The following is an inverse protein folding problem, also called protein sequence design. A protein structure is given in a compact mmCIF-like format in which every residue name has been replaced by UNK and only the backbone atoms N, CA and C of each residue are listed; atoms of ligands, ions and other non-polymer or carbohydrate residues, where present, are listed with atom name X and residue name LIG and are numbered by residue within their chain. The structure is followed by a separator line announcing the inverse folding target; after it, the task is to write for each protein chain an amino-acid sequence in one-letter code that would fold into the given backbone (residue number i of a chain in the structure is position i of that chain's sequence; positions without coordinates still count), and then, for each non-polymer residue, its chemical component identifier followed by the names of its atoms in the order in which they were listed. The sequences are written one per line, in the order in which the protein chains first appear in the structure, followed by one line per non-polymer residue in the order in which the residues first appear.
data_IF_240742466579
#
_entry.id   IF_240742466579
#
_cell.length_a   1.000
_cell.length_b   1.000
_cell.length_c   1.000
_cell.angle_alpha   90.00
_cell.angle_beta   90.00
_cell.angle_gamma   90.00
#
_symmetry.space_group_name_H-M   'P 1'
#
loop_
_entity.id
_entity.type
_entity.pdbx_description
1 polymer ?
#
# COMPACT_ATOMS: atom_id res chain seq x y z
N UNK A 1 9.09 -7.73 33.29
CA UNK A 1 8.38 -8.44 32.18
C UNK A 1 6.91 -8.21 31.77
N UNK A 2 6.21 -8.99 30.73
CA UNK A 2 5.16 -8.91 30.70
C UNK A 2 4.30 -10.29 31.59
N UNK A 3 3.48 -10.31 32.65
CA UNK A 3 2.82 -11.45 33.34
C UNK A 3 2.61 -13.07 32.44
N UNK A 4 1.88 -12.47 31.22
CA UNK A 4 0.67 -13.07 30.21
C UNK A 4 1.92 -13.20 28.82
N UNK A 5 2.03 -13.91 28.54
CA UNK A 5 2.78 -14.49 27.14
C UNK A 5 1.79 -14.21 25.82
N UNK A 6 1.62 -13.48 25.17
CA UNK A 6 0.92 -13.58 23.83
C UNK A 6 2.06 -13.44 22.46
N UNK A 7 1.74 -14.85 21.59
CA UNK A 7 2.33 -14.33 20.48
C UNK A 7 1.77 -13.56 19.44
N UNK A 8 2.19 -13.15 18.32
CA UNK A 8 1.74 -12.54 17.48
C UNK A 8 0.97 -13.20 16.44
N UNK A 9 -0.28 -13.27 16.26
CA UNK A 9 -0.55 -13.83 14.88
C UNK A 9 0.11 -13.88 13.57
N UNK A 10 -0.34 -14.71 12.78
CA UNK A 10 0.17 -14.07 11.12
C UNK A 10 0.14 -13.06 10.66
N UNK A 11 0.64 -11.91 9.85
CA UNK A 11 0.57 -10.95 9.08
C UNK A 11 0.02 -9.94 10.00
N UNK A 12 -0.19 -9.49 11.49
CA UNK A 12 -0.07 -8.54 12.87
C UNK A 12 0.26 -7.70 12.34
N UNK A 13 -0.33 -6.60 12.91
CA UNK A 13 0.39 -5.25 13.14
C UNK A 13 0.56 -5.14 14.70
N UNK A 14 1.55 -4.61 15.08
CA UNK A 14 2.24 -4.29 16.55
C UNK A 14 1.33 -3.47 17.37
N UNK A 15 0.40 -2.61 16.67
CA UNK A 15 -0.38 -1.82 17.82
C UNK A 15 -1.73 -3.23 18.00
N UNK A 16 -2.19 -3.74 16.78
CA UNK A 16 -2.82 -4.85 17.35
C UNK A 16 -2.60 -5.80 18.27
N UNK A 17 -1.32 -6.08 18.08
CA UNK A 17 -0.82 -7.63 19.07
C UNK A 17 -1.13 -7.05 20.46
N UNK A 18 -0.45 -5.74 20.52
CA UNK A 18 0.13 -4.60 21.56
C UNK A 18 -1.50 -4.67 22.73
N UNK A 19 -2.57 -4.68 21.90
CA UNK A 19 -3.71 -4.63 22.63
C UNK A 19 -4.21 -5.67 22.63
N UNK A 20 -3.98 -6.75 21.61
CA UNK A 20 -4.02 -8.46 22.59
C UNK A 20 -3.86 -8.23 23.65
N UNK A 21 -2.48 -8.16 23.64
CA UNK A 21 -1.39 -8.17 24.93
C UNK A 21 -2.15 -7.49 26.19
N UNK A 22 -2.68 -6.40 26.01
CA UNK A 22 -3.57 -5.45 27.38
C UNK A 22 -4.54 -6.37 27.85
N UNK A 23 -5.69 -6.74 26.87
CA UNK A 23 -6.73 -7.50 26.81
C UNK A 23 -6.49 -8.50 27.62
N UNK A 24 -5.27 -9.38 27.31
CA UNK A 24 -4.84 -10.53 27.78
C UNK A 24 -5.24 -10.32 29.25
N UNK A 25 -4.80 -9.10 29.93
CA UNK A 25 -4.03 -9.15 30.98
C UNK A 25 -5.21 -8.06 31.67
N UNK A 26 -6.62 -7.58 31.21
CA UNK A 26 -7.86 -7.41 31.73
C UNK A 26 -7.65 -6.00 31.76
N UNK A 27 -6.72 -5.37 31.10
CA UNK A 27 -6.29 -3.60 31.14
C UNK A 27 -6.78 -3.10 29.84
N UNK A 28 -7.34 -1.62 30.10
CA UNK A 28 -7.04 -1.41 28.47
C UNK A 28 -6.06 -0.87 28.27
N UNK A 29 -5.90 -0.64 26.71
CA UNK A 29 -4.34 -0.68 26.21
C UNK A 29 -3.70 0.35 26.79
N UNK A 30 -4.16 1.80 27.14
CA UNK A 30 -3.20 2.79 27.78
C UNK A 30 -2.92 2.61 28.81
N UNK A 31 -3.82 1.99 29.89
CA UNK A 31 -3.52 1.68 31.57
C UNK A 31 -2.17 0.61 31.09
N UNK A 32 -2.31 -0.61 30.78
CA UNK A 32 -1.44 -1.80 30.41
C UNK A 32 0.08 -1.10 29.54
N UNK A 33 0.17 -0.08 28.47
CA UNK A 33 1.05 0.50 28.17
C UNK A 33 2.19 1.46 29.04
N UNK A 34 1.05 2.27 30.23
CA UNK A 34 1.27 3.44 30.94
C UNK A 34 2.22 2.80 32.10
N UNK A 35 1.45 1.63 32.18
CA UNK A 35 2.37 0.73 33.72
C UNK A 35 3.77 -0.02 32.67
N UNK A 36 3.62 -0.53 31.78
CA UNK A 36 5.04 -1.47 31.75
C UNK A 36 6.00 -0.82 30.71
N UNK A 37 5.52 0.67 30.02
CA UNK A 37 5.74 0.96 29.32
C UNK A 37 6.47 3.07 29.42
N UNK A 38 6.67 2.70 30.71
CA UNK A 38 6.73 4.08 31.45
C UNK A 38 7.57 5.25 30.94
N UNK A 39 8.33 5.25 30.03
CA UNK A 39 9.16 6.03 29.07
C UNK A 39 8.49 6.53 27.88
N UNK A 40 7.22 6.23 27.48
CA UNK A 40 5.77 6.25 26.32
C UNK A 40 4.85 6.62 26.90
N UNK A 41 4.65 6.97 28.46
CA UNK A 41 3.52 7.40 29.26
C UNK A 41 2.68 8.10 28.05
N UNK A 42 1.06 7.70 27.69
CA UNK A 42 0.65 8.86 27.29
C UNK A 42 0.66 9.63 25.46
N UNK A 43 2.33 8.99 25.24
CA UNK A 43 2.45 9.48 24.15
C UNK A 43 2.31 8.23 22.89
N UNK A 44 2.59 7.02 23.59
CA UNK A 44 2.90 5.52 22.34
C UNK A 44 1.65 5.64 21.36
N UNK A 45 0.24 5.59 22.15
CA UNK A 45 -0.95 5.83 21.16
C UNK A 45 -1.28 7.09 20.30
N UNK A 46 -0.33 8.45 20.75
CA UNK A 46 -0.61 9.30 20.23
C UNK A 46 0.21 9.70 18.98
N UNK A 47 0.53 8.71 18.27
CA UNK A 47 1.48 9.00 16.92
C UNK A 47 1.31 7.20 16.45
N UNK A 48 1.31 7.28 14.69
CA UNK A 48 1.61 5.66 14.33
C UNK A 48 2.05 4.78 14.56
N UNK A 49 1.95 4.07 15.79
CA UNK A 49 2.86 3.01 16.37
C UNK A 49 3.17 2.11 15.65
N UNK A 50 2.75 1.82 14.31
CA UNK A 50 2.82 0.94 13.45
C UNK A 50 4.07 1.25 12.62
N UNK A 51 4.28 2.59 12.13
CA UNK A 51 4.70 3.14 11.15
C UNK A 51 6.23 3.98 12.40
N UNK A 52 6.14 4.16 13.59
CA UNK A 52 6.73 5.12 13.97
C UNK A 52 7.91 4.17 15.29
N UNK A 53 7.63 3.13 15.55
CA UNK A 53 8.31 1.76 16.37
C UNK A 53 9.64 2.15 16.18
N UNK A 54 10.65 2.28 17.11
CA UNK A 54 11.84 2.88 16.67
C UNK A 54 12.88 1.39 17.97
N UNK A 55 14.08 1.34 17.12
CA UNK A 55 14.58 0.22 17.70
C UNK A 55 14.80 -0.05 19.35
N UNK A 56 14.92 1.15 19.78
CA UNK A 56 14.67 1.34 21.59
C UNK A 56 13.36 0.93 22.00
N UNK A 57 12.19 1.31 21.54
CA UNK A 57 11.09 0.82 22.09
C UNK A 57 11.09 -0.79 21.75
N UNK A 58 11.47 -1.33 20.41
CA UNK A 58 11.32 -2.48 19.96
C UNK A 58 12.44 -3.46 21.35
N UNK A 59 13.17 -3.00 21.73
CA UNK A 59 14.42 -3.38 22.69
C UNK A 59 13.47 -3.76 24.07
N UNK A 60 12.69 -2.85 24.26
CA UNK A 60 11.99 -2.92 25.45
C UNK A 60 10.88 -3.85 25.91
N UNK A 61 10.59 -3.73 24.43
CA UNK A 61 9.09 -4.50 24.35
C UNK A 61 9.98 -6.11 24.37
N UNK A 62 10.72 -6.31 23.70
CA UNK A 62 11.14 -7.68 23.70
C UNK A 62 12.00 -7.97 24.97
N UNK A 63 12.50 -7.65 26.10
CA UNK A 63 12.92 -7.57 27.22
C UNK A 63 11.51 -7.92 27.88
N UNK A 64 10.44 -7.59 27.74
CA UNK A 64 9.08 -7.85 28.47
C UNK A 64 8.24 -8.96 27.86
N UNK A 65 8.40 -8.76 26.79
CA UNK A 65 7.64 -9.78 25.81
C UNK A 65 8.06 -11.80 25.57
N UNK A 66 9.63 -11.69 26.08
CA UNK A 66 10.39 -12.84 25.31
C UNK A 66 9.78 -13.19 23.90
N UNK A 67 9.76 -12.14 22.77
CA UNK A 67 9.71 -11.93 21.39
C UNK A 67 11.27 -10.96 21.30
N UNK A 68 11.99 -11.76 20.32
CA UNK A 68 13.21 -11.12 19.59
C UNK A 68 12.82 -9.98 19.00
N UNK A 69 13.77 -8.70 18.77
CA UNK A 69 13.42 -7.72 18.06
C UNK A 69 13.28 -7.89 16.48
N UNK A 70 13.39 -8.90 16.18
CA UNK A 70 13.29 -8.94 14.70
C UNK A 70 11.78 -9.77 14.59
N UNK A 71 11.19 -10.34 15.51
CA UNK A 71 9.82 -10.90 15.19
C UNK A 71 8.89 -9.58 15.51
N UNK A 72 9.27 -8.44 16.70
CA UNK A 72 8.50 -7.12 16.76
C UNK A 72 8.58 -6.52 15.50
N UNK A 73 9.94 -6.19 14.83
CA UNK A 73 10.36 -5.91 13.77
C UNK A 73 9.01 -5.80 12.60
N UNK A 74 9.07 -7.60 12.70
CA UNK A 74 7.90 -7.61 11.36
C UNK A 74 7.00 -7.53 11.92
N UNK A 75 6.05 -6.94 12.63
CA UNK A 75 4.97 -6.19 13.29
C UNK A 75 4.61 -4.76 12.80
N UNK A 76 5.90 -3.94 12.43
CA UNK A 76 5.71 -2.62 12.15
C UNK A 76 5.91 -2.73 10.80
N UNK A 77 5.25 -1.53 9.88
CA UNK A 77 5.45 -1.51 9.10
C UNK A 77 6.68 -0.77 8.62
N UNK A 78 7.40 -0.54 9.08
CA UNK A 78 9.12 -0.14 8.88
C UNK A 78 10.02 -2.08 8.31
N UNK A 79 9.35 -2.91 8.28
CA UNK A 79 9.63 -4.09 8.24
C UNK A 79 9.07 -4.23 6.70
N UNK A 80 9.24 -3.11 5.65
CA UNK A 80 8.66 -3.56 4.45
C UNK A 80 9.68 -2.46 3.71
N UNK A 81 10.60 -2.15 4.61
CA UNK A 81 11.95 -1.48 4.42
C UNK A 81 12.38 -2.16 3.20
N UNK A 82 13.21 -1.61 1.94
CA UNK A 82 13.87 -2.76 0.96
C UNK A 82 12.84 -4.20 0.41
N UNK A 83 11.12 -4.32 0.60
CA UNK A 83 10.71 -4.91 -0.40
C UNK A 83 9.35 -4.20 -0.42
N UNK A 84 9.06 -2.87 0.11
CA UNK A 84 8.31 -1.74 -0.69
C UNK A 84 8.47 -0.73 -1.17
N UNK A 85 9.66 -0.15 -0.42
CA UNK A 85 10.22 0.99 -0.98
C UNK A 85 11.47 0.82 0.11
N UNK A 86 12.83 1.81 -0.68
CA UNK A 86 14.64 1.39 0.50
C UNK A 86 14.07 2.12 1.40
N UNK A 87 13.43 3.17 1.53
CA UNK A 87 13.47 3.42 3.19
C UNK A 87 11.69 4.25 3.26
N UNK A 88 11.94 4.08 4.31
CA UNK A 88 10.48 4.76 5.32
C UNK A 88 10.55 6.25 4.90
N UNK A 89 9.64 7.04 4.26
CA UNK A 89 9.78 8.50 5.10
C UNK A 89 8.77 9.09 5.68
N UNK A 90 9.18 9.63 7.05
CA UNK A 90 8.42 10.27 8.04
C UNK A 90 7.98 11.15 8.05
N UNK A 91 8.28 11.61 6.98
CA UNK A 91 8.30 12.90 6.93
C UNK A 91 8.29 13.99 5.72
N UNK A 92 7.10 14.22 5.13
CA UNK A 92 6.32 15.10 3.92
C UNK A 92 6.64 14.15 3.17
N UNK A 93 5.57 14.08 2.54
CA UNK A 93 4.99 13.14 1.09
C UNK A 93 4.48 11.90 1.53
N UNK A 94 4.35 11.46 2.65
CA UNK A 94 3.91 9.86 2.71
C UNK A 94 4.98 9.06 2.01
N UNK A 95 5.13 8.02 3.13
CA UNK A 95 5.44 6.59 2.04
C UNK A 95 4.85 6.08 1.04
N UNK A 96 5.34 5.53 0.53
CA UNK A 96 4.24 4.60 -0.92
C UNK A 96 4.09 4.07 -0.87
N UNK A 97 2.72 3.50 -1.11
CA UNK A 97 1.96 2.51 -0.84
C UNK A 97 1.35 1.64 0.68
N UNK A 98 1.76 2.92 1.44
CA UNK A 98 1.64 2.72 3.08
C UNK A 98 0.46 3.81 3.49
N UNK A 99 -0.57 3.40 3.71
CA UNK A 99 -1.76 4.32 4.05
C UNK A 99 -1.55 5.14 5.49
N UNK A 100 -1.67 6.41 5.68
CA UNK A 100 -1.35 6.99 6.69
C UNK A 100 -3.09 6.46 7.50
N UNK A 101 -2.29 6.72 8.78
CA UNK A 101 -3.24 6.95 9.98
C UNK A 101 -3.68 8.70 10.14
N UNK A 102 -2.83 9.59 10.25
CA UNK A 102 -2.71 11.42 10.15
C UNK A 102 -3.54 11.14 11.60
N UNK A 103 -2.59 10.61 12.89
CA UNK A 103 -3.02 10.57 13.65
C UNK A 103 -2.93 12.08 14.27
N UNK A 104 -4.24 12.63 15.01
CA UNK A 104 -4.59 13.89 15.99
C UNK A 104 -4.58 13.38 17.13
N UNK A 105 -3.71 13.39 18.24
CA UNK A 105 -4.13 12.85 19.71
C UNK A 105 -4.20 11.02 19.49
N UNK A 106 -5.16 10.58 20.08
CA UNK A 106 -5.21 9.02 20.07
C UNK A 106 -6.43 8.90 18.99
N UNK A 107 -6.34 9.80 17.54
CA UNK A 107 -8.00 9.39 16.99
C UNK A 107 -7.50 9.69 15.46
N UNK A 108 -7.14 8.51 14.71
CA UNK A 108 -6.92 8.47 13.46
C UNK A 108 -7.90 10.02 12.70
N UNK A 109 -7.57 10.37 11.97
CA UNK A 109 -8.21 11.61 10.80
C UNK A 109 -8.54 11.14 9.67
N UNK A 110 -7.64 9.97 9.10
CA UNK A 110 -7.64 9.27 7.52
C UNK A 110 -7.93 7.86 7.91
N UNK A 111 -8.80 7.40 6.67
CA UNK A 111 -9.27 6.13 6.39
C UNK A 111 -7.60 5.14 6.32
N UNK A 112 -7.02 4.97 7.15
CA UNK A 112 -5.94 4.18 7.19
C UNK A 112 -5.31 3.25 7.45
N UNK A 113 -6.34 2.50 7.86
CA UNK A 113 -6.28 1.07 8.57
C UNK A 113 -7.76 0.55 7.99
N UNK A 114 -7.49 -0.67 7.13
CA UNK A 114 -8.78 -1.40 7.09
C UNK A 114 -8.71 -2.76 7.16
N UNK A 115 -9.98 -3.42 6.91
CA UNK A 115 -10.54 -4.77 7.55
C UNK A 115 -11.27 -5.60 6.94
N UNK A 116 -11.03 -6.72 7.03
CA UNK A 116 -12.05 -7.79 6.52
C UNK A 116 -13.54 -7.96 7.16
N UNK A 117 -14.38 -7.71 7.46
CA UNK A 117 -15.29 -7.86 8.55
C UNK A 117 -15.32 -9.67 8.82
N UNK A 118 -15.86 -10.45 7.88
CA UNK A 118 -15.73 -11.57 7.79
C UNK A 118 -14.71 -12.52 8.55
N UNK A 119 -13.30 -12.13 7.98
CA UNK A 119 -11.61 -12.68 8.80
C UNK A 119 -12.19 -12.33 10.65
N UNK A 120 -12.10 -10.99 10.74
CA UNK A 120 -12.52 -10.37 12.24
C UNK A 120 -13.25 -10.92 13.13
N UNK A 121 -14.23 -11.84 12.21
CA UNK A 121 -15.23 -12.87 13.06
C UNK A 121 -15.19 -14.30 12.85
N UNK A 122 -14.63 -14.97 11.90
CA UNK A 122 -13.89 -16.06 11.58
C UNK A 122 -12.82 -15.99 12.78
N UNK A 123 -11.77 -14.75 13.00
CA UNK A 123 -10.41 -15.13 13.72
C UNK A 123 -10.76 -15.32 15.41
N UNK A 124 -10.04 -16.70 15.76
CA UNK A 124 -10.11 -16.99 17.44
C UNK A 124 -10.21 -15.89 18.42
N UNK A 125 -9.47 -15.15 17.52
CA UNK A 125 -8.89 -13.74 18.55
C UNK A 125 -9.05 -12.81 17.23
N UNK A 126 -9.95 -11.64 17.14
CA UNK A 126 -9.80 -10.78 16.39
C UNK A 126 -8.83 -9.93 16.39
N UNK A 127 -8.27 -10.11 14.90
CA UNK A 127 -7.04 -9.01 15.10
C UNK A 127 -6.58 -8.08 13.65
N UNK A 128 -5.55 -7.25 13.56
CA UNK A 128 -5.75 -6.81 12.36
C UNK A 128 -4.55 -6.96 11.63
N UNK A 129 -4.29 -7.05 10.27
CA UNK A 129 -3.29 -7.55 9.62
C UNK A 129 -2.33 -6.27 9.48
N UNK A 130 -1.36 -6.39 9.07
CA UNK A 130 -0.19 -5.37 8.40
C UNK A 130 -0.37 -5.15 6.91
N UNK A 131 -1.02 -5.92 5.90
CA UNK A 131 -1.29 -6.18 4.76
C UNK A 131 -2.30 -4.90 4.44
N UNK A 132 -2.97 -4.98 5.25
CA UNK A 132 -4.11 -4.07 5.17
C UNK A 132 -3.60 -2.20 5.74
N UNK A 133 -3.02 -2.14 5.85
CA UNK A 133 -1.99 -0.90 5.83
C UNK A 133 -1.54 -0.72 4.51
N UNK A 134 -1.72 -1.76 3.58
CA UNK A 134 -1.07 -0.99 1.60
C UNK A 134 -2.24 -0.51 0.84
N UNK A 135 -1.96 0.51 0.63
CA UNK A 135 -2.76 1.25 -0.46
C UNK A 135 -3.64 0.12 -1.49
N UNK A 136 -2.89 -0.97 -2.00
CA UNK A 136 -3.29 -1.86 -3.28
C UNK A 136 -3.65 -2.84 -2.17
N UNK A 137 -3.76 -2.88 -1.34
CA UNK A 137 -4.85 -3.90 -0.40
C UNK A 137 -6.17 -3.60 -0.18
N UNK A 138 -7.29 -3.58 -1.39
CA UNK A 138 -8.42 -3.23 -1.54
C UNK A 138 -9.34 -4.46 -1.68
N UNK A 139 -8.93 -5.55 -2.06
CA UNK A 139 -9.65 -6.60 -1.18
C UNK A 139 -9.49 -7.84 -0.71
N UNK A 140 -10.11 -8.50 0.41
CA UNK A 140 -9.90 -9.75 1.13
C UNK A 140 -9.24 -11.18 0.02
N UNK A 141 -8.26 -11.66 0.54
CA UNK A 141 -8.19 -12.86 -0.60
C UNK A 141 -8.86 -13.69 0.01
N UNK A 142 -8.88 -13.88 0.89
CA UNK A 142 -9.60 -14.87 1.93
C UNK A 142 -11.24 -15.41 1.43
N UNK A 143 -11.74 -14.14 1.84
CA UNK A 143 -13.19 -13.62 1.57
C UNK A 143 -13.69 -13.40 0.53
N UNK A 144 -12.64 -12.63 -0.72
CA UNK A 144 -13.19 -11.80 -1.78
C UNK A 144 -14.46 -10.77 -1.86
N UNK A 145 -13.87 -10.68 -0.94
CA UNK A 145 -14.61 -8.79 -0.41
C UNK A 145 -13.75 -7.73 -0.43
N UNK A 146 -14.43 -6.66 -0.81
CA UNK A 146 -13.95 -5.26 -0.79
C UNK A 146 -13.13 -5.21 0.72
N UNK A 147 -12.15 -4.92 1.05
CA UNK A 147 -11.50 -4.15 2.89
C UNK A 147 -12.63 -2.98 3.10
N UNK A 148 -12.84 -2.87 4.31
CA UNK A 148 -13.50 -1.73 4.76
C UNK A 148 -12.52 -1.07 5.19
N UNK A 149 -12.55 0.03 5.21
CA UNK A 149 -11.84 1.20 6.22
C UNK A 149 -12.40 2.41 6.91
N UNK A 150 -13.79 2.16 7.38
CA UNK A 150 -15.00 3.00 8.05
C UNK A 150 -15.77 1.78 8.91
N UNK A 151 -16.59 2.60 9.91
CA UNK A 151 -17.11 1.65 10.41
C UNK A 151 -19.03 1.84 10.01
N UNK A 152 -19.61 0.40 8.76
CA UNK A 152 -20.49 0.48 8.50
C UNK A 152 -21.66 1.26 8.91
N UNK A 153 -22.06 1.84 10.62
CA UNK A 153 -22.64 1.96 10.70
C UNK A 153 -23.09 3.49 11.44
N UNK A 154 -22.06 3.95 11.08
CA UNK A 154 -21.31 6.08 11.66
C UNK A 154 -20.43 6.30 11.10
N UNK A 155 -19.98 5.52 9.75
CA UNK A 155 -18.93 6.03 8.68
C UNK A 155 -17.53 6.64 9.67
N UNK A 156 -17.18 6.16 10.34
CA UNK A 156 -16.07 6.86 11.43
C UNK A 156 -14.75 5.57 10.70
N UNK A 157 -13.21 6.67 10.98
CA UNK A 157 -12.64 5.50 10.36
C UNK A 157 -12.43 4.86 12.00
N UNK A 158 -11.95 3.48 11.42
CA UNK A 158 -11.07 2.08 12.08
C UNK A 158 -9.84 3.21 12.95
N UNK A 159 -10.38 2.53 14.27
CA UNK A 159 -9.52 3.16 15.23
C UNK A 159 -9.02 1.52 16.70
N UNK A 160 -7.75 1.20 16.63
CA UNK A 160 -7.67 -0.43 17.14
C UNK A 160 -7.77 0.33 18.46
N UNK A 161 -7.02 1.38 19.27
CA UNK A 161 -6.85 1.98 20.51
C UNK A 161 -7.77 2.36 20.88
N UNK A 162 -9.16 3.26 20.24
CA UNK A 162 -10.28 3.56 20.91
C UNK A 162 -11.34 2.25 20.82
N UNK A 163 -11.48 2.00 19.96
CA UNK A 163 -12.16 0.50 19.47
C UNK A 163 -12.18 -0.38 21.00
N UNK A 164 -11.21 -0.28 21.16
CA UNK A 164 -10.86 -1.08 22.59
C UNK A 164 -12.35 -0.57 23.81
N UNK A 165 -13.52 -1.32 23.65
CA UNK A 165 -14.20 -1.38 25.14
C UNK A 165 -14.70 -2.51 25.05
N UNK A 166 -14.69 -2.59 26.85
CA UNK A 166 -15.62 -3.74 27.51
C UNK A 166 -14.46 -5.23 27.17
N UNK A 167 -13.31 -5.09 26.92
CA UNK A 167 -12.35 -6.28 26.60
C UNK A 167 -12.26 -6.67 24.99
N UNK A 168 -12.60 -5.91 24.11
CA UNK A 168 -12.81 -6.14 22.83
C UNK A 168 -12.19 -5.30 21.80
N UNK A 169 -11.28 -5.84 20.83
CA UNK A 169 -10.64 -4.72 20.00
C UNK A 169 -11.47 -4.67 18.56
N UNK A 170 -12.57 -5.38 18.24
CA UNK A 170 -13.29 -4.76 16.91
C UNK A 170 -14.70 -4.26 16.79
N UNK A 171 -14.22 -3.19 17.93
CA UNK A 171 -15.54 -2.25 18.07
C UNK A 171 -15.08 -0.75 17.32
N UNK A 172 -16.18 -0.15 16.89
CA UNK A 172 -15.68 0.96 15.98
C UNK A 172 -15.58 2.37 17.14
N UNK A 173 -14.83 2.90 17.57
CA UNK A 173 -14.45 3.85 18.68
C UNK A 173 -15.54 4.82 18.75
N UNK A 174 -16.21 5.30 17.55
CA UNK A 174 -17.42 6.39 17.81
C UNK A 174 -18.65 5.93 18.23
N UNK A 175 -18.71 4.55 17.50
CA UNK A 175 -20.50 4.23 17.99
C UNK A 175 -20.64 3.05 18.90
N UNK A 176 -19.34 2.38 19.33
CA UNK A 176 -19.45 1.07 19.80
C UNK A 176 -20.05 -0.51 18.68
N UNK A 177 -20.17 0.00 17.65
CA UNK A 177 -20.67 -0.96 16.79
C UNK A 177 -19.83 -2.02 16.45
N UNK A 178 -20.09 -3.07 16.27
CA UNK A 178 -19.49 -4.11 16.33
C UNK A 178 -18.82 -4.34 14.55
N UNK A 179 -17.54 -4.38 14.45
CA UNK A 179 -17.00 -4.98 13.19
C UNK A 179 -17.49 -5.54 12.42
N UNK A 180 -17.10 -6.56 12.80
CA UNK A 180 -17.40 -8.26 12.80
C UNK A 180 -18.80 -8.66 12.18
N UNK A 181 -19.85 -7.03 12.20
CA UNK A 181 -21.41 -7.23 11.94
C UNK A 181 -21.85 -6.37 10.25
N UNK A 182 -20.45 -5.66 10.02
CA UNK A 182 -20.63 -5.06 9.04
C UNK A 182 -20.40 -5.68 7.64
N UNK A 183 -21.34 -6.02 6.72
CA UNK A 183 -21.09 -6.39 5.65
C UNK A 183 -20.68 -5.80 4.78
N UNK A 184 -19.67 -6.37 3.88
CA UNK A 184 -18.55 -5.98 2.76
C UNK A 184 -19.85 -6.04 1.27
N UNK A 185 -19.19 -5.97 0.65
CA UNK A 185 -19.87 -5.74 -1.22
C UNK A 185 -18.99 -6.27 -1.85
N UNK A 186 -19.61 -7.61 -2.75
CA UNK A 186 -18.70 -7.97 -3.46
C UNK A 186 -18.38 -7.37 -5.09
N UNK A 187 -19.61 -6.54 -5.83
CA UNK A 187 -19.97 -5.90 -6.58
C UNK A 187 -18.73 -5.83 -7.07
N UNK A 188 -18.19 -5.99 -8.59
CA UNK A 188 -16.95 -5.71 -9.46
C UNK A 188 -15.87 -6.67 -9.04
N UNK A 189 -16.24 -7.66 -7.82
CA UNK A 189 -14.61 -8.50 -8.10
C UNK A 189 -14.65 -9.17 -9.56
N UNK A 190 -16.46 -9.66 -10.09
CA UNK A 190 -15.97 -10.56 -11.09
C UNK A 190 -15.49 -9.48 -12.33
N UNK A 191 -15.47 -8.55 -12.52
CA UNK A 191 -15.15 -7.70 -13.30
C UNK A 191 -13.62 -7.40 -13.22
N UNK A 192 -12.59 -8.17 -14.57
CA UNK A 192 -11.90 -7.90 -14.68
C UNK A 192 -10.67 -8.73 -13.74
N UNK A 193 -9.12 -8.52 -13.94
CA UNK A 193 -8.11 -9.15 -13.47
C UNK A 193 -8.27 -8.58 -11.76
N UNK A 194 -8.71 -7.83 -11.12
CA UNK A 194 -8.21 -7.15 -10.24
C UNK A 194 -7.86 -7.98 -8.77
N UNK A 195 -8.50 -9.08 -8.72
CA UNK A 195 -8.28 -10.32 -7.50
C UNK A 195 -7.16 -10.62 -7.81
N UNK A 196 -6.85 -11.06 -9.07
CA UNK A 196 -5.32 -11.62 -9.42
C UNK A 196 -4.43 -10.65 -9.15
N UNK A 197 -4.62 -9.65 -9.69
CA UNK A 197 -3.58 -8.15 -9.13
C UNK A 197 -3.20 -7.92 -7.79
N UNK A 198 -4.26 -7.95 -7.07
CA UNK A 198 -4.02 -7.52 -5.72
C UNK A 198 -2.77 -9.03 -4.94
N UNK A 199 -3.92 -10.04 -5.40
CA UNK A 199 -2.67 -11.60 -5.27
C UNK A 199 -1.66 -11.39 -5.97
N UNK A 200 -1.11 -11.06 -6.90
CA UNK A 200 -0.20 -11.16 -7.37
C UNK A 200 0.92 -9.95 -6.33
N UNK A 201 0.44 -8.48 -6.20
CA UNK A 201 1.70 -7.94 -5.60
C UNK A 201 1.39 -8.29 -4.35
N UNK A 202 0.56 -9.12 -3.25
CA UNK A 202 0.31 -9.84 -2.39
C UNK A 202 2.06 -10.73 -2.18
N UNK A 203 1.77 -11.81 -3.77
CA UNK A 203 3.17 -12.49 -3.84
C UNK A 203 4.22 -11.98 -3.45
N UNK A 204 4.55 -10.89 -4.22
CA UNK A 204 5.52 -9.61 -4.94
C UNK A 204 6.63 -9.45 -3.35
N UNK A 205 5.05 -8.42 -2.31
CA UNK A 205 5.42 -8.68 -1.12
C UNK A 205 6.06 -9.55 -0.28
N UNK A 206 5.26 -10.63 -0.42
CA UNK A 206 5.52 -12.17 0.13
C UNK A 206 7.33 -12.61 0.14
N UNK A 207 7.64 -12.53 -1.27
CA UNK A 207 8.73 -12.87 -1.72
C UNK A 207 10.05 -12.06 -1.73
N UNK A 208 9.88 -11.14 -1.77
CA UNK A 208 10.61 -9.47 -1.66
C UNK A 208 11.16 -9.33 -3.27
N UNK A 209 10.42 -9.98 -4.51
CA UNK A 209 10.94 -10.11 -5.60
C UNK A 209 9.96 -10.32 -6.46
N UNK A 210 10.02 -10.16 -8.15
CA UNK A 210 9.24 -10.08 -9.06
C UNK A 210 10.28 -10.97 -10.40
N UNK A 211 9.58 -11.45 -11.68
CA UNK A 211 10.17 -11.62 -12.38
C UNK A 211 9.41 -11.64 -13.72
N UNK A 212 9.99 -10.40 -14.00
CA UNK A 212 9.37 -9.82 -15.60
C UNK A 212 10.42 -9.83 -16.74
N UNK A 213 9.89 -10.59 -17.55
CA UNK A 213 10.26 -11.12 -19.05
C UNK A 213 11.81 -11.99 -18.73
N UNK A 214 11.62 -12.63 -17.68
CA UNK A 214 12.56 -13.94 -17.62
C UNK A 214 13.75 -13.01 -16.64
N UNK A 215 14.07 -11.86 -16.09
CA UNK A 215 14.93 -11.38 -15.15
C UNK A 215 14.13 -11.36 -13.87
N UNK A 216 14.95 -11.48 -12.51
CA UNK A 216 14.42 -11.41 -11.61
C UNK A 216 14.52 -10.17 -10.80
N UNK A 217 13.71 -9.62 -10.07
CA UNK A 217 14.01 -8.08 -9.70
C UNK A 217 13.40 -7.79 -8.63
N UNK A 218 14.22 -7.22 -7.21
CA UNK A 218 14.14 -7.17 -6.13
C UNK A 218 12.51 -6.16 -6.28
N UNK A 219 11.72 -6.50 -5.15
CA UNK A 219 10.37 -5.82 -5.23
C UNK A 219 10.45 -4.60 -4.94
N UNK A 220 11.23 -3.92 -3.94
CA UNK A 220 11.05 -2.29 -3.74
C UNK A 220 11.74 -1.93 -5.07
N UNK A 221 12.82 -2.50 -5.97
CA UNK A 221 12.75 -1.65 -7.68
C UNK A 221 11.47 -1.75 -8.27
N UNK A 222 10.46 -2.83 -8.41
CA UNK A 222 9.88 -3.47 -8.97
C UNK A 222 8.50 -1.81 -8.52
N UNK A 223 8.29 -2.08 -7.42
CA UNK A 223 7.30 -0.89 -6.67
C UNK A 223 7.69 0.76 -6.43
N UNK A 224 8.89 1.16 -6.62
CA UNK A 224 9.59 2.47 -7.22
C UNK A 224 8.94 2.67 -9.05
N UNK A 225 9.05 1.75 -9.71
CA UNK A 225 8.62 1.92 -10.76
C UNK A 225 7.22 2.38 -10.83
N UNK A 226 6.24 0.89 -10.10
CA UNK A 226 4.84 1.08 -10.35
C UNK A 226 4.04 2.20 -9.22
N UNK A 227 4.54 2.85 -8.78
CA UNK A 227 4.36 3.94 -7.77
C UNK A 227 4.86 5.43 -8.68
N UNK A 228 5.74 5.48 -9.31
CA UNK A 228 5.91 6.62 -10.53
C UNK A 228 4.71 6.02 -11.54
N UNK A 229 4.53 5.00 -12.55
CA UNK A 229 3.46 5.05 -13.23
C UNK A 229 2.33 5.61 -12.75
N UNK A 230 1.89 5.22 -11.84
CA UNK A 230 0.97 5.63 -11.15
C UNK A 230 0.69 7.02 -10.87
N UNK A 231 1.56 7.37 -10.52
CA UNK A 231 1.53 9.28 -10.57
C UNK A 231 1.70 9.81 -11.94
N UNK A 232 2.60 8.96 -12.94
CA UNK A 232 2.22 9.66 -14.22
C UNK A 232 0.93 9.31 -14.76
N UNK A 233 0.61 8.52 -14.78
CA UNK A 233 -1.43 8.19 -14.74
C UNK A 233 -2.22 8.29 -14.21
N UNK A 234 -2.09 8.62 -12.90
CA UNK A 234 -3.22 9.02 -12.25
C UNK A 234 -3.53 10.42 -11.67
N UNK A 235 -1.90 10.81 -11.69
CA UNK A 235 -2.31 12.27 -10.99
C UNK A 235 -1.51 13.55 -12.08
N UNK A 236 -0.74 13.19 -13.02
CA UNK A 236 -0.28 13.68 -14.40
C UNK A 236 -1.84 14.28 -14.79
N UNK A 237 -3.14 13.75 -15.06
CA UNK A 237 -4.01 13.94 -15.94
C UNK A 237 -3.80 13.77 -17.29
N UNK A 238 -3.40 12.87 -17.72
CA UNK A 238 -3.37 12.36 -19.01
C UNK A 238 -4.76 11.10 -18.82
N UNK A 239 -5.19 11.47 -20.27
CA UNK A 239 -6.33 11.25 -20.42
C UNK A 239 -6.21 9.43 -21.25
N UNK A 240 -5.48 8.68 -20.39
CA UNK A 240 -5.25 7.72 -21.02
C UNK A 240 -5.73 6.24 -21.28
N UNK A 241 -7.57 6.66 -21.32
CA UNK A 241 -8.23 5.56 -21.13
C UNK A 241 -7.72 4.57 -20.18
N UNK A 242 -7.82 4.69 -18.95
CA UNK A 242 -7.60 3.94 -17.79
C UNK A 242 -9.04 3.53 -17.66
N UNK A 243 -9.89 2.82 -18.25
CA UNK A 243 -11.15 2.35 -18.14
C UNK A 243 -12.01 2.45 -16.60
N UNK A 244 -12.73 3.40 -16.25
CA UNK A 244 -13.26 3.03 -14.96
C UNK A 244 -14.43 1.75 -14.87
N UNK A 245 -15.29 1.73 -14.10
CA UNK A 245 -16.36 0.95 -14.14
C UNK A 245 -17.67 1.97 -15.17
N UNK A 246 -17.82 0.81 -16.10
CA UNK A 246 -18.74 0.59 -17.49
C UNK A 246 -18.73 1.70 -18.48
N UNK A 247 -16.98 1.47 -19.02
CA UNK A 247 -16.46 1.87 -19.81
C UNK A 247 -15.91 3.66 -19.97
N UNK A 248 -16.24 4.04 -18.96
CA UNK A 248 -16.45 5.66 -18.59
C UNK A 248 -14.93 5.57 -18.25
N UNK A 249 -13.91 6.58 -19.12
CA UNK A 249 -12.47 6.87 -18.44
C UNK A 249 -12.69 7.07 -16.83
N UNK A 250 -11.93 6.49 -16.25
CA UNK A 250 -11.64 7.57 -14.94
C UNK A 250 -10.81 9.03 -15.45
N UNK A 251 -11.49 9.90 -14.14
CA UNK A 251 -11.12 11.11 -14.54
C UNK A 251 -10.06 11.02 -13.97
N UNK A 252 -8.94 11.16 -14.44
CA UNK A 252 -7.54 10.86 -13.26
C UNK A 252 -7.27 12.33 -12.77
N UNK A 253 -7.68 13.66 -13.49
CA UNK A 253 -7.70 14.93 -13.11
C UNK A 253 -8.22 14.65 -11.40
N UNK A 254 -9.04 13.97 -10.68
CA UNK A 254 -10.29 14.65 -10.02
C UNK A 254 -9.64 14.19 -8.53
N UNK A 255 -8.61 13.63 -8.37
CA UNK A 255 -8.07 12.86 -6.91
C UNK A 255 -6.06 13.19 -6.59
N UNK A 256 -6.25 14.73 -6.12
CA UNK A 256 -5.26 14.79 -5.31
C UNK A 256 -4.49 14.38 -4.49
N UNK A 257 -5.06 13.37 -3.62
CA UNK A 257 -4.49 12.49 -2.96
C UNK A 257 -5.06 11.00 -2.94
N UNK A 258 -4.70 10.18 -3.59
CA UNK A 258 -4.75 8.87 -3.54
C UNK A 258 -5.64 7.89 -3.01
N UNK A 259 -4.68 8.39 -1.47
CA UNK A 259 -5.06 7.19 -0.13
C UNK A 259 -6.33 7.76 -0.03
N UNK A 260 -7.47 8.58 -0.72
CA UNK A 260 -8.52 8.75 -0.38
C UNK A 260 -9.46 8.86 -1.44
N UNK A 261 -8.95 8.15 -2.67
CA UNK A 261 -10.09 7.83 -4.01
C UNK A 261 -10.94 6.33 -2.96
N UNK A 262 -12.25 6.54 -3.63
CA UNK A 262 -13.03 4.81 -3.09
C UNK A 262 -12.10 3.79 -3.05
N UNK A 263 -12.41 2.75 -2.59
CA UNK A 263 -11.74 1.94 -2.52
C UNK A 263 -11.87 0.70 -3.76
N UNK A 264 -13.01 0.98 -4.52
CA UNK A 264 -13.29 0.38 -5.80
C UNK A 264 -12.74 1.18 -7.25
N UNK A 265 -12.23 2.67 -7.04
CA UNK A 265 -11.55 2.87 -7.48
C UNK A 265 -10.12 2.15 -7.56
N UNK A 266 -9.57 2.46 -6.49
CA UNK A 266 -7.88 1.76 -6.04
C UNK A 266 -7.89 0.78 -6.33
N UNK A 267 -9.09 -0.39 -6.44
CA UNK A 267 -8.66 -1.60 -6.72
C UNK A 267 -8.68 -1.83 -8.56
N UNK A 268 -9.44 -0.99 -9.37
CA UNK A 268 -9.37 -1.30 -10.67
C UNK A 268 -8.04 -0.75 -11.45
N UNK A 269 -7.71 0.90 -10.69
CA UNK A 269 -6.47 1.37 -11.24
C UNK A 269 -5.31 0.57 -10.88
N UNK A 270 -5.55 -0.37 -9.69
CA UNK A 270 -4.18 -1.47 -9.45
C UNK A 270 -4.35 -2.34 -10.84
N UNK A 271 -5.65 -2.47 -11.14
CA UNK A 271 -5.90 -3.79 -11.96
C UNK A 271 -5.04 -3.66 -13.63
N UNK A 272 -5.67 -2.38 -13.70
CA UNK A 272 -4.87 -2.15 -14.76
C UNK A 272 -3.76 -1.08 -15.03
N UNK A 273 -2.99 -0.89 -13.99
CA UNK A 273 -1.85 -1.13 -14.05
C UNK A 273 -1.00 -2.13 -13.91
N UNK A 274 -1.13 -3.29 -12.89
CA UNK A 274 -0.37 -4.40 -12.84
C UNK A 274 -0.91 -5.22 -14.30
N UNK A 275 -1.73 -5.17 -15.17
CA UNK A 275 -1.98 -5.79 -16.00
C UNK A 275 -0.91 -5.10 -17.29
N UNK A 276 -0.59 -4.08 -17.22
CA UNK A 276 1.05 -3.99 -18.30
C UNK A 276 2.38 -4.35 -17.52
N UNK A 277 2.49 -4.89 -16.42
CA UNK A 277 3.37 -5.62 -16.20
C UNK A 277 3.30 -7.12 -16.29
N UNK A 278 2.19 -7.79 -16.42
CA UNK A 278 2.10 -9.62 -16.63
C UNK A 278 2.34 -9.79 -17.88
N UNK A 279 2.08 -8.92 -19.57
CA UNK A 279 3.19 -8.90 -20.33
C UNK A 279 3.95 -8.02 -20.89
N UNK A 280 5.08 -7.66 -19.30
CA UNK A 280 6.36 -7.27 -19.56
C UNK A 280 6.99 -7.85 -20.43
N UNK A 281 8.22 -7.37 -21.53
CA UNK A 281 8.13 -5.48 -21.71
C UNK A 281 6.94 -5.36 -22.65
N UNK A 282 6.61 -6.13 -23.51
CA UNK A 282 6.13 -6.08 -24.88
C UNK A 282 4.66 -5.26 -24.28
N UNK A 283 3.55 -5.41 -23.51
CA UNK A 283 2.88 -4.96 -23.26
C UNK A 283 2.52 -3.29 -22.47
N UNK A 284 3.68 -3.47 -21.75
CA UNK A 284 4.07 -2.09 -21.07
C UNK A 284 5.09 -1.05 -22.20
N UNK A 285 5.55 -1.61 -23.40
CA UNK A 285 6.10 -0.52 -24.46
C UNK A 285 5.00 0.14 -25.46
N UNK A 286 4.12 -1.37 -25.67
CA UNK A 286 3.31 -0.89 -26.36
C UNK A 286 1.81 0.36 -25.70
N UNK A 287 1.56 -0.15 -24.58
CA UNK A 287 0.83 0.94 -23.29
C UNK A 287 1.29 2.12 -23.81
N UNK A 288 3.09 2.34 -23.88
CA UNK A 288 3.66 4.15 -23.12
C UNK A 288 3.89 4.50 -24.89
N UNK A 289 3.57 3.76 -26.08
CA UNK A 289 3.91 4.04 -27.46
C UNK A 289 2.36 4.74 -27.69
N UNK A 290 1.66 3.82 -27.22
CA UNK A 290 -0.26 4.50 -27.84
C UNK A 290 -0.38 5.75 -27.18
N UNK A 291 -0.14 5.94 -25.62
CA UNK A 291 -0.26 6.82 -25.04
C UNK A 291 0.51 8.21 -25.33
N UNK A 292 1.88 7.64 -26.09
CA UNK A 292 2.77 8.98 -26.46
C UNK A 292 3.26 9.72 -24.96
N UNK A 293 4.01 8.06 -24.19
CA UNK A 293 4.89 8.25 -22.90
C UNK A 293 6.03 9.17 -23.13
N UNK A 294 6.78 10.15 -23.21
CA UNK A 294 8.06 9.91 -23.75
C UNK A 294 8.79 9.92 -22.14
N UNK A 295 9.96 9.89 -22.45
CA UNK A 295 11.28 9.67 -21.46
C UNK A 295 11.09 10.42 -20.01
N UNK A 296 10.74 11.84 -20.33
CA UNK A 296 10.70 12.65 -19.02
C UNK A 296 9.66 12.31 -18.40
N UNK A 297 8.41 11.89 -18.68
CA UNK A 297 6.86 11.41 -18.25
C UNK A 297 7.50 9.92 -17.72
N UNK A 298 8.54 9.22 -18.06
CA UNK A 298 8.79 7.95 -17.66
C UNK A 298 9.84 7.91 -16.49
N UNK A 299 10.54 8.51 -16.38
CA UNK A 299 11.62 8.68 -15.70
C UNK A 299 11.75 10.60 -14.77
N UNK A 300 10.71 10.91 -14.29
CA UNK A 300 10.73 12.69 -14.24
C UNK A 300 10.24 12.10 -12.47
N UNK A 301 11.14 13.09 -11.41
CA UNK A 301 11.43 12.53 -9.94
C UNK A 301 11.92 10.97 -9.19
N UNK A 302 12.43 10.48 -10.26
CA UNK A 302 12.98 9.10 -9.71
C UNK A 302 14.56 9.35 -9.44
N UNK A 303 15.28 9.26 -8.18
CA UNK A 303 16.06 9.05 -8.04
C UNK A 303 17.08 8.13 -8.03
N UNK A 304 17.29 7.81 -9.58
CA UNK A 304 18.07 6.45 -10.33
C UNK A 304 17.28 5.59 -10.76
N UNK A 305 17.12 5.78 -11.92
CA UNK A 305 16.20 4.70 -12.79
C UNK A 305 16.63 2.94 -12.42
N UNK A 306 15.73 1.86 -11.85
CA UNK A 306 15.71 0.73 -12.06
C UNK A 306 16.35 0.43 -13.27
N UNK A 307 17.37 -0.65 -13.07
CA UNK A 307 18.23 -1.04 -13.73
C UNK A 307 17.47 -2.04 -14.99
N UNK A 308 16.72 -2.95 -14.29
CA UNK A 308 15.73 -3.53 -15.66
C UNK A 308 14.77 -2.99 -16.03
N UNK A 309 14.59 -1.31 -16.03
CA UNK A 309 12.81 -0.62 -16.25
C UNK A 309 14.10 0.25 -18.08
N UNK A 310 15.63 0.51 -17.76
CA UNK A 310 16.26 1.21 -18.84
C UNK A 310 15.88 0.84 -19.74
N UNK A 311 16.31 -0.33 -20.34
CA UNK A 311 15.94 -0.84 -21.51
C UNK A 311 14.70 -0.48 -22.57
N UNK A 312 13.64 -0.87 -21.12
CA UNK A 312 12.16 -0.87 -21.43
C UNK A 312 11.51 0.38 -21.88
N UNK A 313 11.93 1.25 -20.76
CA UNK A 313 11.28 3.06 -21.64
C UNK A 313 12.49 3.34 -22.63
N UNK A 314 13.64 3.03 -22.80
CA UNK A 314 14.72 3.64 -23.90
C UNK A 314 13.78 3.20 -25.24
N UNK A 315 13.60 1.23 -25.43
CA UNK A 315 12.69 0.79 -26.12
C UNK A 315 11.61 1.50 -27.11
N UNK A 316 10.75 2.01 -25.51
CA UNK A 316 9.43 2.57 -25.73
C UNK A 316 9.40 4.12 -26.24
N UNK A 317 10.34 4.69 -25.97
CA UNK A 317 10.55 6.08 -26.44
C UNK A 317 11.48 5.99 -27.53
N UNK A 318 12.31 4.79 -28.22
CA UNK A 318 12.57 4.97 -29.34
C UNK A 318 11.66 4.73 -30.30
N UNK A 319 10.69 3.77 -30.23
CA UNK A 319 9.40 3.83 -30.97
C UNK A 319 8.31 4.69 -31.32
N UNK A 320 8.15 5.55 -30.18
CA UNK A 320 7.59 6.43 -30.26
C UNK A 320 7.95 7.54 -31.40
N UNK A 321 9.46 8.05 -31.07
CA UNK A 321 10.02 8.71 -31.95
C UNK A 321 10.09 8.10 -33.62
N UNK A 322 9.83 6.64 -33.87
CA UNK A 322 9.64 6.15 -34.81
C UNK A 322 8.61 6.47 -35.84
N UNK A 323 7.47 5.92 -34.45
CA UNK A 323 5.95 6.00 -35.02
C UNK A 323 5.88 7.52 -35.63
N UNK A 324 5.99 8.68 -35.00
CA UNK A 324 5.95 10.32 -35.07
C UNK A 324 7.10 10.45 -36.24
N UNK A 325 7.90 9.81 -36.73
CA UNK A 325 8.88 10.23 -37.96
C UNK A 325 7.86 9.58 -38.84
N UNK A 326 7.30 8.42 -38.72
CA UNK A 326 6.29 8.18 -40.35
C UNK A 326 4.88 8.72 -40.16
N UNK A 327 4.48 9.28 -39.40
CA UNK A 327 3.68 10.37 -39.35
C UNK A 327 3.49 11.99 -39.78
N UNK A 328 4.91 12.35 -39.91
CA UNK A 328 5.44 13.38 -40.10
C UNK A 328 5.60 13.88 -42.09
N UNK A 329 6.00 12.49 -42.28
CA UNK A 329 6.34 12.73 -43.70
C UNK A 329 8.14 12.88 -44.02
N UNK A 330 9.11 12.52 -45.19
CA UNK A 330 10.08 12.31 -45.06
C UNK A 330 10.91 13.70 -45.08
N UNK A 331 10.39 14.98 -44.86
CA UNK A 331 11.23 15.69 -44.66
C UNK A 331 11.88 16.50 -43.20
N UNK A 332 10.78 15.97 -42.31
CA UNK A 332 12.26 15.93 -40.84
C UNK A 332 12.98 14.97 -40.13
N UNK A 333 13.54 14.51 -41.59
CA UNK A 333 14.41 13.12 -41.14
C UNK A 333 15.78 13.79 -40.95
N UNK A 334 16.32 15.45 -40.75
CA UNK A 334 17.87 15.42 -40.90
C UNK A 334 17.95 16.12 -39.25
N UNK A 335 16.51 16.48 -38.40
CA UNK A 335 16.60 17.21 -37.38
C UNK A 335 16.23 16.66 -36.19
N UNK A 336 15.80 15.62 -36.39
CA UNK A 336 15.22 14.59 -35.27
C UNK A 336 16.31 13.95 -34.54
N UNK A 337 17.13 13.57 -35.60
CA UNK A 337 18.29 12.57 -35.29
C UNK A 337 19.62 13.09 -34.67
N UNK A 338 19.14 14.81 -34.50
CA UNK A 338 20.47 15.32 -33.94
C UNK A 338 20.05 15.75 -32.61
N UNK A 339 19.20 15.24 -32.26
CA UNK A 339 18.99 15.39 -30.18
C UNK A 339 19.29 14.11 -29.62
N UNK A 340 19.93 12.81 -30.55
CA UNK A 340 19.91 11.90 -30.22
C UNK A 340 21.75 11.96 -29.48
N UNK A 341 21.94 12.66 -28.62
CA UNK A 341 23.41 12.54 -28.47
C UNK A 341 23.28 11.70 -27.33
N UNK A 342 23.49 10.69 -27.31
CA UNK A 342 24.00 9.24 -26.15
C UNK A 342 24.98 9.57 -25.51
N UNK A 343 24.35 10.41 -23.97
CA UNK A 343 25.26 9.73 -22.73
C UNK A 343 24.14 9.00 -21.66
N UNK A 344 24.31 8.07 -21.76
CA UNK A 344 24.43 7.49 -20.18
C UNK A 344 25.80 7.82 -19.27
N UNK A 345 25.08 8.01 -18.32
CA UNK A 345 25.61 8.49 -17.11
C UNK A 345 24.57 8.69 -16.34
#
# INVERSE_FOLDING_TARGET
MFPIKIRPQDDELLSSWLIRVALAHRTMPTTFTNLYLPETRNKLWASDLDLHADRPLLEVLSHKSALSVEELHGLTLRSYESVLFERLYAKSGGTPFVLPLQMRGRYPKSRGLRFCPYCLREDRRPYFRKKWRLSFSTVCLTHECFLLDECGRCGAPVSLYKGCRQGRSSRCSRCGYDLRRCNSFKRLLDRGEGLEAVRWLYGIVDSGHVVLGGVPVYSFLFFKVLHHFWKVVCVWGRDVGIFGIDGNPFACGMVRCWDKAPIEVQYLAYSELVRLFWGYPASFMAFCVENRFGKTELTKDMRGVPFWYVESYCSAFQLLIEAEALHWGRRARVEIVRRVDFRCG
#
